data_IF_578762635428
#
_entry.id   IF_578762635428
#
_cell.length_a   1.000
_cell.length_b   1.000
_cell.length_c   1.000
_cell.angle_alpha   90.00
_cell.angle_beta   90.00
_cell.angle_gamma   90.00
#
_symmetry.space_group_name_H-M   'P 1'
#
loop_
_entity.id
_entity.type
_entity.pdbx_description
1 polymer ?
#
# COMPACT_ATOMS: atom_id res chain seq x y z
N UNK A 1 9.30 -9.32 10.29
CA UNK A 1 8.51 -8.73 10.98
C UNK A 1 7.41 -8.12 10.74
N UNK A 2 6.10 -8.16 11.12
CA UNK A 2 4.91 -7.73 11.13
C UNK A 2 4.59 -6.21 11.12
N UNK A 3 4.34 -5.89 9.73
CA UNK A 3 4.22 -4.29 9.96
C UNK A 3 2.70 -3.62 10.22
N UNK A 4 3.04 -3.24 11.83
CA UNK A 4 1.58 -2.64 12.59
C UNK A 4 1.27 -1.24 11.84
N UNK A 5 0.90 -1.66 10.61
CA UNK A 5 -0.15 -0.66 9.46
C UNK A 5 -1.83 -1.34 9.64
N UNK A 6 -2.69 -0.15 10.31
CA UNK A 6 -3.75 -0.18 10.02
C UNK A 6 -4.16 -0.39 9.06
N UNK A 7 -5.29 -1.50 8.33
CA UNK A 7 -5.72 -1.73 7.10
C UNK A 7 -6.26 -0.84 6.46
N UNK A 8 -6.56 0.58 7.03
CA UNK A 8 -7.06 2.04 5.78
C UNK A 8 -5.89 2.42 5.32
N UNK A 9 -4.56 2.60 6.53
CA UNK A 9 -3.21 2.59 5.92
C UNK A 9 -2.76 2.00 4.76
N UNK A 10 -3.04 1.11 4.86
CA UNK A 10 -2.62 -0.47 3.62
C UNK A 10 -3.36 0.27 2.05
N UNK A 11 -4.86 0.47 2.39
CA UNK A 11 -5.48 0.46 1.62
C UNK A 11 -4.86 1.98 0.70
N UNK A 12 -4.68 3.01 1.80
CA UNK A 12 -4.27 4.25 1.01
C UNK A 12 -2.75 4.23 0.30
N UNK A 13 -2.10 3.50 1.25
CA UNK A 13 -1.02 3.41 0.35
C UNK A 13 -0.84 2.51 -0.87
N UNK A 14 -1.64 1.51 -0.94
CA UNK A 14 -1.61 0.72 -2.48
C UNK A 14 -2.32 1.85 -3.49
N UNK A 15 -3.19 2.58 -3.34
CA UNK A 15 -3.93 3.61 -3.45
C UNK A 15 -3.05 4.38 -4.34
N UNK A 16 -1.78 5.12 -3.24
CA UNK A 16 -1.03 6.05 -3.99
C UNK A 16 -0.04 5.49 -4.75
N UNK A 17 0.75 3.88 -4.25
CA UNK A 17 1.31 3.17 -5.29
C UNK A 17 1.28 3.06 -6.42
N UNK A 18 -0.55 2.80 -6.69
CA UNK A 18 -1.13 1.86 -8.05
C UNK A 18 -1.39 3.63 -8.77
N UNK A 19 -1.62 4.83 -8.24
CA UNK A 19 -1.75 5.99 -8.67
C UNK A 19 -0.59 6.68 -9.56
N UNK A 20 0.47 6.58 -8.90
CA UNK A 20 1.65 7.02 -8.57
C UNK A 20 2.69 5.91 -9.74
N UNK A 21 2.02 5.43 -9.70
CA UNK A 21 2.99 3.87 -10.18
C UNK A 21 4.22 3.19 -10.11
N UNK A 22 4.33 3.45 -8.26
CA UNK A 22 5.25 3.12 -7.56
C UNK A 22 5.74 2.11 -7.04
N UNK A 23 6.77 1.71 -7.39
CA UNK A 23 7.01 -0.13 -6.58
C UNK A 23 7.27 -0.35 -5.24
N UNK A 24 7.47 0.82 -4.93
CA UNK A 24 7.40 1.12 -3.22
C UNK A 24 7.33 1.81 -2.44
N UNK A 25 6.57 1.72 -0.93
CA UNK A 25 5.86 3.52 -0.13
C UNK A 25 6.54 3.22 0.53
N UNK A 26 6.65 4.50 1.20
CA UNK A 26 7.11 4.73 2.47
C UNK A 26 6.87 4.89 3.43
N UNK A 27 6.24 3.91 4.35
CA UNK A 27 5.48 3.79 5.71
C UNK A 27 5.97 4.50 6.81
N UNK A 28 5.23 5.80 7.20
CA UNK A 28 5.37 6.17 8.84
C UNK A 28 4.75 5.69 9.53
N UNK A 29 5.36 5.13 10.29
CA UNK A 29 5.14 4.04 11.50
C UNK A 29 4.59 4.84 12.69
N UNK A 30 3.45 4.84 13.34
CA UNK A 30 2.92 6.01 14.48
C UNK A 30 3.64 5.71 15.71
N UNK A 31 3.78 4.19 15.43
CA UNK A 31 4.49 3.67 16.95
C UNK A 31 5.40 3.73 16.88
N UNK A 32 6.39 3.45 16.08
CA UNK A 32 8.32 2.98 16.02
C UNK A 32 8.66 4.70 15.40
N UNK A 33 7.49 5.58 15.39
CA UNK A 33 8.52 6.45 14.18
C UNK A 33 9.85 6.50 12.87
N UNK A 34 9.60 5.33 12.48
CA UNK A 34 10.17 4.68 11.47
C UNK A 34 9.78 4.81 10.22
N UNK A 35 10.42 5.47 9.39
CA UNK A 35 10.26 5.01 7.78
C UNK A 35 10.16 3.63 7.23
N UNK A 36 9.10 2.83 7.21
CA UNK A 36 9.34 1.17 6.46
C UNK A 36 9.03 1.99 5.28
N UNK A 37 9.88 1.06 4.24
CA UNK A 37 9.63 1.20 2.73
C UNK A 37 9.43 -0.91 2.72
N UNK A 38 8.14 -0.30 1.71
CA UNK A 38 7.02 -1.33 1.69
C UNK A 38 6.93 -1.29 0.12
N UNK A 39 6.68 -2.67 -0.07
CA UNK A 39 7.28 -3.25 -1.56
C UNK A 39 5.44 -3.16 -1.69
N UNK A 40 4.84 -2.98 -2.84
CA UNK A 40 3.67 -3.28 -3.68
C UNK A 40 2.98 -4.62 -2.99
N UNK A 41 4.10 -5.47 -3.58
CA UNK A 41 3.89 -7.28 -2.94
C UNK A 41 3.53 -7.33 -1.34
N UNK A 42 3.98 -6.64 -0.67
CA UNK A 42 3.86 -6.68 0.56
C UNK A 42 2.89 -5.96 1.39
N UNK A 43 2.33 -5.04 0.65
CA UNK A 43 1.25 -4.86 0.99
C UNK A 43 -0.22 -5.26 0.48
N UNK A 44 -0.35 -5.69 -0.96
CA UNK A 44 -1.25 -6.94 -1.43
C UNK A 44 -1.15 -8.41 -0.37
N UNK A 45 -0.02 -8.35 -0.08
CA UNK A 45 -0.12 -9.78 0.84
C UNK A 45 -0.90 -9.62 2.32
N UNK A 46 -0.69 -8.19 2.96
CA UNK A 46 -1.14 -7.29 3.95
C UNK A 46 -2.31 -7.65 3.74
N UNK A 47 -3.00 -6.98 2.63
CA UNK A 47 -4.52 -6.67 2.12
C UNK A 47 -5.20 -7.82 1.19
N UNK A 48 -5.38 -9.29 1.87
CA UNK A 48 -5.89 -9.90 0.78
C UNK A 48 -7.22 -9.28 -0.32
N UNK A 49 -7.80 -8.92 0.83
CA UNK A 49 -9.30 -8.40 0.25
C UNK A 49 -8.98 -6.71 -0.38
N UNK A 50 -8.07 -6.08 -0.58
CA UNK A 50 -7.92 -4.82 -1.09
C UNK A 50 -8.17 -5.18 -2.89
N UNK A 51 -9.72 -4.67 -3.31
CA UNK A 51 -9.96 -4.71 -4.69
C UNK A 51 -9.79 -3.02 -5.43
N UNK A 52 -8.71 -2.94 -5.67
CA UNK A 52 -8.86 -1.38 -6.87
C UNK A 52 -9.76 -1.36 -7.16
N UNK A 53 -11.07 -0.29 -7.01
CA UNK A 53 -11.95 -0.03 -8.09
C UNK A 53 -11.60 0.41 -9.63
N UNK A 54 -10.43 0.61 -9.77
CA UNK A 54 -10.16 1.04 -11.06
C UNK A 54 -9.52 -0.01 -11.77
N UNK A 55 -10.25 -1.04 -12.31
CA UNK A 55 -9.97 -1.88 -13.47
C UNK A 55 -10.63 -1.21 -14.78
N UNK A 56 -10.93 -0.12 -14.68
CA UNK A 56 -11.28 0.35 -15.34
C UNK A 56 -10.90 1.75 -16.93
N UNK A 57 -9.80 2.30 -16.05
CA UNK A 57 -8.87 3.48 -16.26
C UNK A 57 -7.43 2.94 -16.84
N UNK A 58 -7.16 1.49 -17.36
CA UNK A 58 -6.02 1.21 -17.81
C UNK A 58 -6.23 0.05 -18.72
N UNK A 59 -7.28 -0.02 -20.04
CA UNK A 59 -7.32 0.29 -21.32
C UNK A 59 -7.56 1.34 -21.84
N UNK A 60 -6.76 2.11 -22.43
CA UNK A 60 -7.06 2.69 -23.63
C UNK A 60 -5.82 2.48 -24.41
#
# INVERSE_FOLDING_TARGET
MPIAMSKDAIYAALDVIMDENLNRYDVHCPKCRKVNRVSRKQLLRAAPHWKRDRDEAQAE
#
